data_IF_620140619364
#
_entry.id   IF_620140619364
#
_cell.length_a   1.000
_cell.length_b   1.000
_cell.length_c   1.000
_cell.angle_alpha   90.00
_cell.angle_beta   90.00
_cell.angle_gamma   90.00
#
_symmetry.space_group_name_H-M   'P 1'
#
loop_
_entity.id
_entity.type
_entity.pdbx_description
1 polymer ?
#
# COMPACT_ATOMS: atom_id res chain seq x y z
N UNK A 1 -22.60 -58.19 -21.84
CA UNK A 1 -22.56 -56.88 -21.33
C UNK A 1 -21.12 -56.80 -20.02
N UNK A 2 -19.97 -56.33 -20.59
CA UNK A 2 -18.99 -56.14 -19.43
C UNK A 2 -18.46 -54.73 -20.07
N UNK A 3 -18.47 -53.93 -19.50
CA UNK A 3 -18.14 -52.31 -19.34
C UNK A 3 -18.41 -51.69 -18.35
N UNK A 4 -18.41 -51.85 -16.99
CA UNK A 4 -19.27 -51.05 -16.28
C UNK A 4 -18.12 -51.28 -14.75
N UNK A 5 -17.36 -51.84 -15.21
CA UNK A 5 -16.17 -52.33 -13.63
C UNK A 5 -14.65 -51.92 -14.52
N UNK A 6 -14.27 -51.10 -15.34
CA UNK A 6 -12.98 -50.50 -15.72
C UNK A 6 -12.83 -48.94 -14.87
N UNK A 7 -13.86 -48.46 -15.43
CA UNK A 7 -13.94 -46.80 -14.75
C UNK A 7 -13.48 -47.13 -13.26
N UNK A 8 -14.48 -47.63 -12.55
CA UNK A 8 -13.93 -47.76 -10.86
C UNK A 8 -12.56 -48.45 -10.77
N UNK A 9 -11.94 -48.94 -11.11
CA UNK A 9 -10.33 -49.27 -10.72
C UNK A 9 -9.53 -47.99 -11.46
N UNK A 10 -9.81 -47.30 -12.05
CA UNK A 10 -8.88 -46.06 -12.68
C UNK A 10 -9.08 -45.02 -11.40
N UNK A 11 -9.98 -44.86 -11.30
CA UNK A 11 -10.79 -43.74 -9.86
C UNK A 11 -9.74 -43.90 -8.78
N UNK A 12 -9.98 -45.30 -8.24
CA UNK A 12 -9.13 -45.34 -7.18
C UNK A 12 -7.74 -45.59 -7.14
N UNK A 13 -6.61 -45.90 -8.42
CA UNK A 13 -5.57 -45.86 -8.39
C UNK A 13 -5.34 -44.23 -8.66
N UNK A 14 -6.28 -42.97 -8.99
CA UNK A 14 -5.77 -41.44 -8.70
C UNK A 14 -5.95 -41.41 -7.59
N UNK A 15 -6.91 -41.88 -6.87
CA UNK A 15 -7.03 -41.22 -5.43
C UNK A 15 -5.98 -41.93 -4.74
N UNK A 16 -5.07 -43.08 -4.41
CA UNK A 16 -4.41 -43.70 -3.92
C UNK A 16 -3.24 -42.85 -4.65
N UNK A 17 -2.74 -42.73 -5.97
CA UNK A 17 -1.74 -41.64 -6.13
C UNK A 17 -1.40 -40.26 -5.63
N UNK A 18 -2.45 -40.00 -5.21
CA UNK A 18 -2.91 -38.54 -4.22
C UNK A 18 -2.80 -38.35 -3.03
N UNK A 19 -2.89 -39.43 -2.56
CA UNK A 19 -2.66 -40.26 -0.56
C UNK A 19 -1.18 -40.20 -0.48
N UNK A 20 -0.48 -40.46 -1.49
CA UNK A 20 1.23 -41.40 -2.05
C UNK A 20 1.75 -39.72 -1.87
N UNK A 21 1.44 -39.24 -2.49
CA UNK A 21 1.62 -37.60 -3.26
C UNK A 21 1.76 -36.95 -2.27
N UNK A 22 0.74 -36.55 -1.49
CA UNK A 22 0.28 -35.84 0.06
C UNK A 22 1.51 -36.63 1.02
N UNK A 23 1.77 -37.57 1.33
CA UNK A 23 2.21 -38.06 2.04
C UNK A 23 3.53 -37.67 2.10
N UNK A 24 4.14 -37.44 1.05
CA UNK A 24 5.63 -37.22 0.73
C UNK A 24 5.65 -35.98 0.67
N UNK A 25 4.96 -35.19 0.54
CA UNK A 25 5.17 -33.43 0.38
C UNK A 25 5.13 -33.42 1.90
N UNK A 26 4.40 -34.11 3.08
CA UNK A 26 4.32 -33.98 4.61
C UNK A 26 5.28 -34.39 4.96
N UNK A 27 6.00 -35.35 4.78
CA UNK A 27 7.47 -35.96 5.01
C UNK A 27 8.31 -35.40 4.44
N UNK A 28 8.81 -34.51 3.56
CA UNK A 28 9.47 -33.18 3.28
C UNK A 28 9.63 -32.12 3.61
N UNK A 29 8.12 -31.93 4.34
CA UNK A 29 7.98 -30.48 5.45
C UNK A 29 8.33 -30.54 6.79
N UNK A 30 8.09 -32.07 7.72
CA UNK A 30 8.63 -32.03 8.72
C UNK A 30 10.19 -32.12 8.81
N UNK A 31 10.81 -33.09 7.79
CA UNK A 31 12.25 -32.65 7.40
C UNK A 31 12.86 -31.61 7.58
N UNK A 32 12.43 -31.12 6.50
CA UNK A 32 12.61 -29.39 6.36
C UNK A 32 12.60 -28.73 7.63
N UNK A 33 11.55 -28.68 8.51
CA UNK A 33 11.26 -27.81 10.08
C UNK A 33 12.49 -28.70 11.08
N UNK A 34 12.68 -30.12 10.72
CA UNK A 34 13.55 -30.53 12.08
C UNK A 34 15.04 -29.61 11.51
N UNK A 35 15.18 -29.51 10.17
CA UNK A 35 16.29 -28.74 9.72
C UNK A 35 16.87 -27.38 10.03
N UNK A 36 15.45 -26.55 9.99
CA UNK A 36 15.52 -25.46 10.60
C UNK A 36 15.94 -25.31 11.97
N UNK A 37 15.08 -26.36 12.29
CA UNK A 37 15.52 -26.23 14.13
C UNK A 37 16.77 -26.72 14.50
N UNK A 38 17.50 -27.45 13.99
CA UNK A 38 19.22 -27.50 14.19
C UNK A 38 20.10 -26.49 13.57
N UNK A 39 19.37 -25.61 12.58
CA UNK A 39 20.54 -24.33 12.33
C UNK A 39 20.30 -22.92 13.18
N UNK A 40 19.32 -23.19 13.71
CA UNK A 40 18.67 -21.95 14.95
C UNK A 40 19.15 -22.58 16.06
N UNK A 41 19.54 -24.02 16.69
CA UNK A 41 20.19 -23.66 18.03
C UNK A 41 21.30 -24.14 17.87
N UNK A 42 22.31 -24.53 16.45
CA UNK A 42 23.76 -24.25 16.36
C UNK A 42 23.95 -22.82 16.36
N UNK A 43 23.17 -21.49 16.09
CA UNK A 43 23.60 -20.39 15.91
C UNK A 43 23.29 -19.93 17.58
N UNK A 44 22.22 -20.48 18.55
CA UNK A 44 22.67 -19.81 19.49
C UNK A 44 24.03 -20.43 21.05
N UNK A 45 25.11 -21.64 20.50
CA UNK A 45 25.65 -22.45 20.85
C UNK A 45 27.07 -22.20 21.00
N UNK A 46 27.26 -21.16 20.03
CA UNK A 46 29.12 -20.60 20.12
C UNK A 46 29.48 -18.83 20.34
N UNK A 47 30.03 -19.25 21.84
CA UNK A 47 30.04 -17.31 22.00
C UNK A 47 31.64 -17.37 21.77
N UNK A 48 32.15 -17.26 20.64
CA UNK A 48 33.43 -16.68 20.15
C UNK A 48 33.23 -15.73 18.80
N UNK A 49 33.80 -14.35 18.75
CA UNK A 49 34.39 -13.94 17.62
C UNK A 49 34.55 -14.23 16.55
N UNK A 50 34.27 -13.11 15.30
CA UNK A 50 33.86 -12.78 14.02
C UNK A 50 32.84 -13.00 13.34
N UNK A 51 32.00 -12.25 13.16
CA UNK A 51 30.68 -12.29 12.68
C UNK A 51 31.37 -12.00 11.30
N UNK A 52 32.16 -12.70 9.80
CA UNK A 52 31.49 -13.21 9.10
C UNK A 52 30.57 -12.15 8.41
N UNK A 53 30.98 -11.14 7.48
CA UNK A 53 29.42 -10.54 6.92
C UNK A 53 28.92 -11.49 5.88
N UNK A 54 28.56 -12.20 5.89
CA UNK A 54 27.24 -12.97 5.14
C UNK A 54 26.05 -11.94 4.63
N UNK A 55 25.93 -11.24 3.42
CA UNK A 55 25.14 -10.30 2.64
C UNK A 55 24.17 -11.19 2.28
N UNK A 56 23.38 -11.39 3.58
CA UNK A 56 21.70 -11.67 3.75
C UNK A 56 21.42 -10.18 2.96
N UNK A 57 21.19 -10.56 1.72
CA UNK A 57 19.94 -10.10 0.53
C UNK A 57 18.32 -9.43 1.40
N UNK A 58 18.83 -8.61 2.05
CA UNK A 58 17.88 -7.99 3.10
C UNK A 58 16.67 -7.87 1.88
N UNK A 59 15.89 -8.71 2.06
CA UNK A 59 14.30 -8.65 2.50
C UNK A 59 13.79 -7.73 2.80
N UNK A 60 13.73 -6.05 2.48
CA UNK A 60 13.24 -5.09 3.28
C UNK A 60 11.77 -5.47 3.90
N UNK A 61 11.74 -5.79 4.71
CA UNK A 61 10.46 -5.53 5.51
C UNK A 61 9.88 -4.14 5.47
N UNK A 62 9.09 -4.11 4.64
CA UNK A 62 8.58 -2.51 4.19
C UNK A 62 8.06 -2.27 5.18
N UNK A 63 8.54 -1.85 6.46
CA UNK A 63 8.11 -1.22 7.71
C UNK A 63 7.28 -0.15 6.75
N UNK A 64 5.39 -0.63 7.64
CA UNK A 64 4.91 0.00 8.03
C UNK A 64 5.42 1.63 8.71
N UNK A 65 5.70 2.66 8.01
CA UNK A 65 5.94 3.76 8.63
C UNK A 65 4.91 4.96 8.18
N UNK A 66 4.63 6.16 9.56
CA UNK A 66 3.48 6.61 8.97
C UNK A 66 4.46 7.93 8.08
N UNK A 67 4.10 8.70 7.55
CA UNK A 67 4.91 9.73 6.56
C UNK A 67 4.11 10.88 6.75
N UNK A 68 4.65 11.58 7.37
CA UNK A 68 4.38 13.02 7.35
C UNK A 68 4.32 14.32 5.70
N UNK A 69 3.30 14.74 5.86
CA UNK A 69 2.76 15.66 4.48
C UNK A 69 2.21 16.42 4.91
N UNK A 70 2.35 17.80 4.12
CA UNK A 70 1.64 19.12 3.82
C UNK A 70 0.60 19.17 2.48
N UNK A 71 -0.50 19.64 3.48
CA UNK A 71 -1.42 20.15 1.94
C UNK A 71 -1.80 21.68 2.31
N UNK A 72 -2.54 21.97 0.69
CA UNK A 72 -3.02 23.44 0.78
C UNK A 72 -4.14 22.91 1.08
N UNK A 73 -4.70 23.72 2.01
CA UNK A 73 -6.17 23.95 2.22
C UNK A 73 -6.72 25.20 2.51
N UNK A 74 -8.13 25.27 1.80
CA UNK A 74 -9.16 26.20 1.51
C UNK A 74 -10.21 26.31 2.33
N UNK A 75 -10.54 24.92 2.87
CA UNK A 75 -11.44 25.24 4.31
C UNK A 75 -11.56 23.62 4.59
N UNK A 76 -12.44 23.94 5.79
CA UNK A 76 -13.10 22.75 6.25
C UNK A 76 -14.48 22.90 6.59
N UNK A 77 -15.31 21.63 6.25
CA UNK A 77 -16.80 21.22 6.69
C UNK A 77 -16.76 20.07 7.36
N UNK A 78 -18.33 20.44 8.17
CA UNK A 78 -19.19 19.38 9.41
C UNK A 78 -19.79 18.69 8.23
N UNK A 79 -19.76 18.57 6.78
CA UNK A 79 -20.44 17.65 6.20
C UNK A 79 -19.82 17.26 4.46
N UNK A 80 -20.18 16.58 4.05
CA UNK A 80 -19.39 16.14 2.50
C UNK A 80 -20.45 17.07 1.91
N UNK A 81 -21.52 17.27 2.11
CA UNK A 81 -22.82 17.84 1.20
C UNK A 81 -22.14 19.80 1.15
N UNK A 82 -22.18 20.25 2.07
CA UNK A 82 -21.74 21.48 2.34
C UNK A 82 -20.25 21.98 1.84
N UNK A 83 -19.88 21.42 1.55
CA UNK A 83 -18.12 21.06 1.15
C UNK A 83 -18.55 20.81 -0.98
N UNK A 84 -19.25 19.93 -0.86
CA UNK A 84 -19.59 19.82 -2.46
C UNK A 84 -20.05 21.26 -2.96
N UNK A 85 -21.41 21.74 -2.13
CA UNK A 85 -22.20 22.83 -2.02
C UNK A 85 -21.07 24.14 -2.55
N UNK A 86 -19.74 23.97 -1.87
CA UNK A 86 -19.16 25.16 -1.81
C UNK A 86 -18.36 25.04 -3.55
N UNK A 87 -17.83 23.93 -3.60
CA UNK A 87 -17.23 23.76 -4.83
C UNK A 87 -17.86 24.14 -5.66
N UNK A 88 -19.08 23.88 -5.98
CA UNK A 88 -19.96 23.80 -6.85
C UNK A 88 -20.36 25.08 -6.91
N UNK A 89 -20.26 25.89 -6.21
CA UNK A 89 -20.64 27.48 -6.27
C UNK A 89 -19.16 28.54 -6.66
N UNK A 90 -17.92 27.72 -6.62
CA UNK A 90 -16.86 28.30 -6.56
C UNK A 90 -16.01 27.34 -7.80
N UNK A 91 -16.31 27.69 -8.47
CA UNK A 91 -15.35 26.85 -10.05
C UNK A 91 -13.94 27.17 -10.40
N UNK A 92 -13.63 28.40 -9.77
CA UNK A 92 -12.02 28.34 -9.75
C UNK A 92 -11.31 28.06 -8.66
N UNK A 93 -11.86 27.11 -7.61
CA UNK A 93 -11.31 25.70 -7.05
C UNK A 93 -11.35 24.88 -8.06
N UNK A 94 -10.31 25.01 -9.15
CA UNK A 94 -9.59 23.62 -9.92
C UNK A 94 -8.79 22.84 -9.39
N UNK A 95 -9.31 21.67 -9.48
CA UNK A 95 -8.35 20.21 -8.55
C UNK A 95 -8.61 20.32 -7.09
N UNK A 96 -9.49 20.50 -6.72
CA UNK A 96 -9.67 20.48 -5.53
C UNK A 96 -10.56 19.41 -5.02
N UNK A 97 -9.76 18.73 -3.78
CA UNK A 97 -10.36 17.31 -3.36
C UNK A 97 -10.99 17.29 -1.94
N UNK A 98 -11.78 16.81 -1.77
CA UNK A 98 -12.91 16.84 -0.35
C UNK A 98 -12.60 15.86 0.40
N UNK A 99 -11.56 15.78 1.60
CA UNK A 99 -10.82 14.89 2.26
C UNK A 99 -11.54 14.62 3.29
N UNK A 100 -12.01 12.93 3.63
CA UNK A 100 -12.48 13.33 5.21
C UNK A 100 -11.62 13.23 5.99
N UNK A 101 -11.24 13.26 6.89
CA UNK A 101 -10.36 13.15 8.67
C UNK A 101 -10.98 13.51 9.51
N UNK A 102 -10.98 12.90 10.82
CA UNK A 102 -11.94 13.54 12.01
C UNK A 102 -13.26 14.11 11.89
N UNK A 103 -14.61 13.46 11.52
CA UNK A 103 -14.93 13.07 11.24
C UNK A 103 -15.43 15.07 10.23
N UNK A 104 -15.11 15.41 9.95
CA UNK A 104 -14.96 16.91 9.22
C UNK A 104 -13.88 16.46 7.69
N UNK A 105 -14.67 17.43 6.69
CA UNK A 105 -14.15 17.89 5.44
C UNK A 105 -13.73 18.83 5.11
N UNK A 106 -12.23 18.33 4.45
CA UNK A 106 -11.16 19.08 4.36
C UNK A 106 -11.32 19.42 2.65
N UNK A 107 -11.18 20.79 2.37
CA UNK A 107 -11.04 21.26 1.38
C UNK A 107 -9.65 21.38 0.89
N UNK A 108 -8.80 20.23 0.13
CA UNK A 108 -7.52 20.32 -0.26
C UNK A 108 -7.20 20.77 -1.95
N UNK A 109 -5.83 20.99 -1.84
CA UNK A 109 -5.77 21.60 -3.75
C UNK A 109 -4.56 20.75 -3.90
N UNK A 110 -3.78 20.51 -3.07
CA UNK A 110 -2.59 19.95 -3.10
C UNK A 110 -1.84 18.58 -2.15
N UNK A 111 -0.63 18.22 -1.90
CA UNK A 111 0.25 17.09 -1.13
C UNK A 111 1.36 17.45 -1.22
N UNK A 112 2.35 17.56 -0.22
CA UNK A 112 3.29 17.42 -0.50
C UNK A 112 4.14 16.43 1.01
N UNK A 113 5.42 15.99 1.03
CA UNK A 113 5.72 15.48 1.97
C UNK A 113 7.32 16.34 2.02
N UNK A 114 7.16 17.25 0.89
CA UNK A 114 8.22 18.66 1.47
C UNK A 114 7.28 20.08 1.47
N UNK A 115 7.98 20.70 3.15
CA UNK A 115 6.71 21.73 3.25
C UNK A 115 7.03 23.01 2.32
N UNK A 116 8.86 22.85 1.98
CA UNK A 116 9.32 23.92 0.93
C UNK A 116 8.64 24.26 -0.58
N UNK A 117 8.50 22.58 -0.85
CA UNK A 117 7.60 22.50 -2.38
C UNK A 117 6.10 22.93 -2.00
N UNK A 118 5.59 22.74 -0.95
CA UNK A 118 4.06 23.14 -0.78
C UNK A 118 3.98 24.29 -0.41
N UNK A 119 4.71 25.22 0.39
CA UNK A 119 4.65 26.44 0.74
C UNK A 119 5.52 27.60 -1.09
N UNK A 120 5.72 26.69 -1.90
CA UNK A 120 6.08 27.60 -3.01
C UNK A 120 4.71 28.25 -3.93
N UNK A 121 3.86 27.25 -4.03
CA UNK A 121 2.29 26.88 -4.56
C UNK A 121 1.22 27.58 -3.79
N UNK A 122 1.11 27.73 -2.34
CA UNK A 122 0.29 28.55 -1.52
C UNK A 122 -0.38 29.78 -2.74
N UNK A 123 -1.83 29.66 -2.52
CA UNK A 123 -2.78 30.89 -2.91
C UNK A 123 -3.04 31.74 -2.22
N UNK A 124 -3.31 32.72 -2.37
CA UNK A 124 -3.99 33.99 -1.36
C UNK A 124 -4.69 33.13 -0.15
N UNK A 125 -6.13 32.46 -1.00
CA UNK A 125 -6.89 32.17 0.05
C UNK A 125 -6.63 30.76 0.52
N UNK A 126 -5.46 30.34 0.35
CA UNK A 126 -5.09 28.65 1.08
C UNK A 126 -4.32 29.50 2.30
N UNK A 127 -3.65 27.89 3.25
CA UNK A 127 -3.00 28.17 4.16
C UNK A 127 -1.92 26.34 3.89
N UNK A 128 -1.37 26.14 4.86
CA UNK A 128 -0.24 25.20 4.83
C UNK A 128 -0.99 24.38 6.00
N UNK A 129 -1.18 22.98 5.44
CA UNK A 129 -2.21 22.64 6.90
C UNK A 129 -0.77 20.74 6.77
N UNK A 130 0.04 20.67 8.28
CA UNK A 130 0.91 19.74 8.19
C UNK A 130 -0.47 18.43 8.19
N UNK A 131 -0.47 17.32 8.01
CA UNK A 131 -0.82 15.85 8.56
C UNK A 131 0.24 14.72 8.82
N UNK A 132 0.14 13.70 8.94
CA UNK A 132 0.30 12.43 8.81
C UNK A 132 -0.48 11.41 8.57
N UNK A 133 0.12 10.68 7.36
CA UNK A 133 -1.03 9.64 6.84
C UNK A 133 0.15 8.54 7.51
N UNK A 134 -1.25 7.30 8.21
CA UNK A 134 -0.91 5.82 7.97
C UNK A 134 -2.07 5.09 7.80
N UNK A 135 -0.88 3.54 7.40
CA UNK A 135 -1.75 3.12 6.96
C UNK A 135 -1.91 1.68 7.85
N UNK A 136 -1.32 1.59 8.90
CA UNK A 136 -0.52 0.72 10.11
C UNK A 136 -1.83 -0.09 10.31
N UNK A 137 -3.52 0.27 10.29
CA UNK A 137 -4.64 -0.29 10.74
C UNK A 137 -5.17 -1.05 9.27
N UNK A 138 -4.58 -0.98 8.48
CA UNK A 138 -5.21 -1.57 6.92
C UNK A 138 -4.20 -3.30 7.12
N UNK A 139 -5.79 -4.11 6.41
CA UNK A 139 -5.30 -5.18 6.45
C UNK A 139 -4.20 -5.17 4.63
N UNK A 140 -4.61 -5.14 3.87
CA UNK A 140 -4.33 -5.47 2.71
C UNK A 140 -2.81 -4.56 2.37
N UNK A 141 -1.61 -5.49 2.07
CA UNK A 141 0.22 -5.14 1.84
C UNK A 141 -0.11 -3.90 1.28
N UNK A 142 -0.77 -3.79 -0.06
CA UNK A 142 -0.92 -2.93 -0.75
C UNK A 142 -1.52 -1.52 0.04
N UNK A 143 -2.51 -1.58 0.31
CA UNK A 143 -3.30 -0.13 0.93
C UNK A 143 -2.32 0.37 2.22
N UNK A 144 -1.76 -0.45 3.52
CA UNK A 144 -0.55 -0.42 4.17
C UNK A 144 0.14 0.32 3.80
N UNK A 145 0.93 0.38 2.31
CA UNK A 145 2.59 1.11 2.06
C UNK A 145 1.84 2.49 1.35
N UNK A 146 0.34 2.70 1.09
CA UNK A 146 0.22 3.82 0.82
C UNK A 146 0.92 5.49 1.02
N UNK A 147 1.15 6.10 2.63
CA UNK A 147 2.12 6.58 2.39
C UNK A 147 3.63 6.98 2.29
N UNK A 148 3.97 6.11 1.63
CA UNK A 148 5.63 5.75 1.28
C UNK A 148 5.57 5.38 -0.43
N UNK A 149 3.78 4.87 -1.03
CA UNK A 149 3.81 5.29 -2.04
C UNK A 149 3.77 6.82 -2.37
N UNK A 150 3.07 7.14 -1.94
CA UNK A 150 3.00 8.98 -1.84
C UNK A 150 3.88 9.76 -1.60
N UNK A 151 5.21 9.39 -1.38
CA UNK A 151 6.20 10.37 -0.85
C UNK A 151 7.27 9.84 -1.39
N UNK A 152 6.88 10.01 -2.55
CA UNK A 152 7.84 10.40 -3.94
C UNK A 152 8.56 11.76 -4.27
N UNK A 153 9.45 12.35 -5.10
CA UNK A 153 10.12 13.43 -5.21
C UNK A 153 9.51 13.57 -7.04
N UNK A 154 9.49 12.92 -7.58
CA UNK A 154 8.69 13.27 -9.44
C UNK A 154 7.19 11.71 -9.59
N UNK A 155 6.61 12.55 -10.69
CA UNK A 155 5.36 12.14 -11.35
C UNK A 155 5.82 10.66 -11.58
N UNK A 156 6.94 10.71 -12.32
CA UNK A 156 7.41 9.31 -13.07
C UNK A 156 7.71 8.12 -11.95
N UNK A 157 8.30 8.56 -11.07
CA UNK A 157 8.32 7.40 -9.50
C UNK A 157 6.83 7.16 -8.66
N UNK A 158 5.82 7.48 -9.28
CA UNK A 158 4.58 6.82 -8.91
C UNK A 158 4.14 5.38 -9.86
N UNK A 159 4.65 5.31 -10.90
CA UNK A 159 4.93 4.14 -12.42
C UNK A 159 5.79 2.96 -11.36
N UNK A 160 4.92 2.49 -10.47
CA UNK A 160 6.35 1.18 -9.70
C UNK A 160 5.65 0.14 -10.31
N UNK A 161 6.27 -0.50 -10.76
CA UNK A 161 6.03 -2.42 -10.79
C UNK A 161 6.39 -3.37 -10.12
N UNK A 162 5.52 -4.16 -9.61
CA UNK A 162 5.73 -4.53 -8.66
C UNK A 162 7.26 -5.64 -8.73
N UNK A 163 7.55 -6.11 -9.66
CA UNK A 163 8.43 -6.88 -10.21
C UNK A 163 10.08 -5.81 -9.47
N UNK A 164 10.29 -4.85 -9.43
CA UNK A 164 10.92 -3.86 -9.54
C UNK A 164 11.41 -3.13 -8.08
N UNK A 165 10.29 -3.09 -7.44
CA UNK A 165 9.99 -2.37 -5.97
C UNK A 165 10.70 -3.53 -4.83
N UNK A 166 10.31 -4.99 -4.78
CA UNK A 166 9.84 -5.80 -3.66
C UNK A 166 8.27 -5.33 -2.62
N UNK A 167 8.02 -4.04 -3.17
CA UNK A 167 6.85 -3.70 -2.61
C UNK A 167 5.75 -4.09 -3.49
N UNK A 168 4.83 -4.68 -2.79
CA UNK A 168 3.11 -4.66 -2.85
C UNK A 168 2.51 -3.52 -3.26
N UNK A 169 2.14 -3.41 -4.69
CA UNK A 169 1.48 -1.96 -4.95
C UNK A 169 -0.33 -2.66 -4.77
N UNK A 170 -1.50 -1.80 -4.46
CA UNK A 170 -2.56 -2.41 -4.30
C UNK A 170 -3.02 -2.09 -5.99
N UNK A 171 -3.91 -3.27 -5.74
CA UNK A 171 -4.08 -3.88 -7.10
C UNK A 171 -4.93 -2.80 -8.47
N UNK A 172 -4.80 -1.72 -7.97
CA UNK A 172 -5.70 -1.12 -8.46
C UNK A 172 -4.79 0.59 -8.80
N UNK A 173 -3.43 0.13 -8.18
CA UNK A 173 -2.27 1.71 -8.21
C UNK A 173 -2.15 1.96 -9.44
N UNK A 174 -1.98 0.95 -10.54
CA UNK A 174 -1.63 1.55 -11.95
C UNK A 174 -2.66 2.32 -12.33
N UNK A 175 -4.26 1.94 -12.25
CA UNK A 175 -5.02 2.86 -12.69
C UNK A 175 -5.08 3.87 -11.87
N UNK A 176 -5.04 4.58 -10.55
CA UNK A 176 -5.31 5.18 -9.79
C UNK A 176 -4.26 6.39 -10.45
N UNK A 177 -2.97 5.77 -10.58
CA UNK A 177 -1.89 7.24 -11.18
C UNK A 177 -2.28 7.91 -12.53
N UNK A 178 -2.34 6.62 -13.33
CA UNK A 178 -2.85 6.74 -14.88
C UNK A 178 -4.15 7.92 -14.71
N UNK A 179 -5.13 7.66 -13.63
CA UNK A 179 -6.30 8.44 -13.60
C UNK A 179 -6.04 9.69 -13.72
N UNK A 180 -4.90 9.89 -12.25
CA UNK A 180 -4.60 11.28 -11.78
C UNK A 180 -3.82 11.85 -12.64
N UNK A 181 -3.10 11.45 -13.55
CA UNK A 181 -2.12 11.90 -14.23
C UNK A 181 -2.48 12.46 -15.40
N UNK A 182 -3.85 11.78 -16.31
CA UNK A 182 -4.56 12.78 -17.24
C UNK A 182 -4.98 14.08 -17.03
N UNK A 183 -5.61 14.18 -15.23
CA UNK A 183 -5.92 15.55 -15.21
C UNK A 183 -4.71 16.67 -14.89
N UNK A 184 -4.39 15.94 -14.45
CA UNK A 184 -2.36 16.80 -13.81
C UNK A 184 -1.38 16.36 -13.67
N UNK A 185 -0.12 16.84 -14.54
CA UNK A 185 0.89 16.89 -14.26
C UNK A 185 1.71 17.29 -12.94
N UNK A 186 1.32 17.89 -12.50
CA UNK A 186 1.78 18.70 -11.15
C UNK A 186 1.68 17.52 -10.38
N UNK A 187 2.74 17.08 -9.47
CA UNK A 187 2.76 15.85 -8.37
C UNK A 187 2.00 16.40 -7.04
N UNK A 188 2.33 17.26 -7.34
CA UNK A 188 1.60 17.25 -5.23
C UNK A 188 -0.05 17.52 -5.63
N UNK A 189 -0.87 17.72 -6.88
CA UNK A 189 -2.03 17.89 -7.38
C UNK A 189 -2.40 16.24 -7.51
N UNK A 190 -1.37 15.33 -8.12
CA UNK A 190 -1.23 13.82 -8.73
C UNK A 190 -1.58 12.82 -7.41
N UNK A 191 -0.84 13.17 -6.25
CA UNK A 191 -0.50 12.94 -4.92
C UNK A 191 -2.10 13.02 -3.85
N UNK A 192 -2.63 14.13 -4.47
CA UNK A 192 -4.10 14.38 -3.44
C UNK A 192 -5.00 13.58 -4.11
N UNK A 193 -5.22 13.64 -5.14
CA UNK A 193 -5.92 13.01 -6.30
C UNK A 193 -5.98 10.96 -6.18
N UNK A 194 -4.91 10.51 -5.97
CA UNK A 194 -4.47 9.31 -5.56
C UNK A 194 -4.81 9.41 -3.97
N UNK A 195 -4.61 10.02 -3.19
CA UNK A 195 -4.78 10.05 -1.68
C UNK A 195 -6.49 10.03 -1.32
N UNK A 196 -7.15 10.98 -2.35
CA UNK A 196 -8.59 10.69 -2.10
C UNK A 196 -9.14 9.55 -2.68
N UNK A 197 -8.53 9.19 -3.82
CA UNK A 197 -9.19 7.47 -4.02
C UNK A 197 -9.03 6.67 -2.98
N UNK A 198 -8.08 6.63 -2.48
CA UNK A 198 -7.78 5.75 -1.44
C UNK A 198 -8.52 6.01 -0.31
N UNK A 199 -8.02 7.08 0.25
CA UNK A 199 -8.78 7.36 1.76
C UNK A 199 -10.61 7.35 1.99
N UNK A 200 -10.77 7.29 0.45
CA UNK A 200 -12.40 7.35 0.52
C UNK A 200 -13.25 5.76 0.19
N UNK A 201 -11.91 5.20 0.27
CA UNK A 201 -12.69 3.83 0.17
C UNK A 201 -12.18 2.54 0.92
N UNK A 202 -11.18 3.14 1.96
CA UNK A 202 -10.40 2.60 2.90
C UNK A 202 -10.34 2.92 4.33
N UNK A 203 -11.53 3.11 5.07
CA UNK A 203 -11.48 4.17 6.24
C UNK A 203 -9.78 3.63 7.40
N UNK A 204 -9.25 2.70 6.97
CA UNK A 204 -8.17 1.74 7.73
C UNK A 204 -6.63 3.24 7.52
N UNK A 205 -7.30 4.07 6.10
CA UNK A 205 -6.00 4.92 6.13
C UNK A 205 -6.22 6.29 6.70
N UNK A 206 -5.59 6.44 7.98
CA UNK A 206 -6.31 7.57 8.92
C UNK A 206 -4.92 8.83 8.92
N UNK A 207 -5.76 9.55 8.94
CA UNK A 207 -4.75 11.35 8.83
C UNK A 207 -5.03 11.63 10.24
N UNK A 208 -3.98 12.05 10.22
CA UNK A 208 -3.96 12.89 12.02
C UNK A 208 -3.22 14.08 11.61
N UNK A 209 -3.46 15.31 12.40
CA UNK A 209 -3.31 16.54 12.21
C UNK A 209 -2.18 16.68 13.20
#
# INVERSE_FOLDING_TARGET
>A
MKFNTRQKKEEKQFLLAAVIHGVIIGAAGVLLFFFLLQVVEKKVGDSNGETLSVDSQKSASVENKPVKFYAIQYGVYSSSQAASDFLAAHPEFENVSIIRADKQFYLWGAISNSEKKIKSIVTKDSFVKPFVLNGAACEEKGVKIIPQLLAVDKVAKLNISDSKSGQATPVDWKTAVTTATKVSKELEIVKLMILEHYVSQNDCLQIKF
#
